data_IF_505574225093
#
_entry.id   IF_505574225093
#
_cell.length_a   1.000
_cell.length_b   1.000
_cell.length_c   1.000
_cell.angle_alpha   90.00
_cell.angle_beta   90.00
_cell.angle_gamma   90.00
#
_symmetry.space_group_name_H-M   'P 1'
#
loop_
_entity.id
_entity.type
_entity.pdbx_description
1 polymer ?
#
# COMPACT_ATOMS: atom_id res chain seq x y z
N UNK A 1 -64.01 1.39 -19.65
CA UNK A 1 -62.85 1.53 -20.94
C UNK A 1 -61.93 1.82 -20.36
N UNK A 2 -61.95 3.22 -19.52
CA UNK A 2 -60.88 4.36 -19.56
C UNK A 2 -60.71 4.23 -17.85
N UNK A 3 -61.13 3.57 -17.32
CA UNK A 3 -60.77 3.19 -15.48
C UNK A 3 -59.76 2.13 -15.88
N UNK A 4 -59.96 1.10 -16.55
CA UNK A 4 -58.89 -0.45 -16.63
C UNK A 4 -57.32 0.65 -16.98
N UNK A 5 -57.43 1.58 -18.08
CA UNK A 5 -56.31 2.23 -18.71
C UNK A 5 -55.79 2.90 -17.77
N UNK A 6 -56.17 3.80 -16.68
CA UNK A 6 -55.40 4.52 -15.38
C UNK A 6 -54.78 3.68 -14.32
N UNK A 7 -55.62 2.23 -13.82
CA UNK A 7 -54.64 1.12 -12.58
C UNK A 7 -53.64 0.52 -13.84
N UNK A 8 -53.64 0.35 -15.10
CA UNK A 8 -52.35 -0.14 -15.47
C UNK A 8 -51.23 0.67 -15.48
N UNK A 9 -51.79 1.85 -15.98
CA UNK A 9 -50.65 2.90 -16.15
C UNK A 9 -49.70 3.34 -14.53
N UNK A 10 -50.63 3.08 -13.24
CA UNK A 10 -50.07 3.18 -11.77
C UNK A 10 -48.67 2.11 -11.74
N UNK A 11 -49.33 0.83 -11.97
CA UNK A 11 -48.59 -0.24 -11.69
C UNK A 11 -47.34 -0.41 -12.45
N UNK A 12 -47.26 0.00 -13.53
CA UNK A 12 -46.21 0.04 -14.68
C UNK A 12 -44.89 1.05 -14.44
N UNK A 13 -45.59 2.41 -13.69
CA UNK A 13 -44.77 3.44 -13.43
C UNK A 13 -44.31 2.87 -12.27
N UNK A 14 -44.70 2.48 -11.41
CA UNK A 14 -44.42 1.92 -10.08
C UNK A 14 -43.12 0.94 -10.09
N UNK A 15 -43.39 -0.31 -11.18
CA UNK A 15 -42.53 -1.20 -11.78
C UNK A 15 -41.28 -0.48 -12.23
N UNK A 16 -41.72 -0.16 -13.37
CA UNK A 16 -40.80 1.01 -13.83
C UNK A 16 -39.64 1.91 -12.70
N UNK A 17 -40.24 2.66 -11.61
CA UNK A 17 -39.52 3.36 -10.93
C UNK A 17 -38.48 2.44 -9.96
N UNK A 18 -39.24 1.39 -9.47
CA UNK A 18 -38.86 0.44 -8.28
C UNK A 18 -37.76 -0.28 -9.48
N UNK A 19 -37.54 -0.78 -10.67
CA UNK A 19 -36.81 -1.24 -11.19
C UNK A 19 -35.81 -0.34 -11.44
N UNK A 20 -35.92 0.81 -12.14
CA UNK A 20 -34.60 1.93 -12.18
C UNK A 20 -34.20 2.36 -10.76
N UNK A 21 -34.67 2.01 -9.71
CA UNK A 21 -34.16 2.12 -8.30
C UNK A 21 -33.23 0.99 -7.84
N UNK A 22 -33.52 -0.24 -8.21
CA UNK A 22 -32.99 -1.27 -8.00
C UNK A 22 -31.26 -1.18 -8.93
N UNK A 23 -31.73 -0.56 -10.44
CA UNK A 23 -30.53 -0.68 -11.04
C UNK A 23 -29.36 0.44 -10.43
N UNK A 24 -29.83 1.35 -10.12
CA UNK A 24 -28.91 2.51 -9.50
C UNK A 24 -28.28 1.65 -8.13
N UNK A 25 -29.15 1.05 -7.25
CA UNK A 25 -28.81 0.65 -6.25
C UNK A 25 -27.20 -0.13 -6.95
N UNK A 26 -27.57 -1.06 -7.74
CA UNK A 26 -26.41 -2.09 -7.70
C UNK A 26 -25.57 -1.34 -8.42
N UNK A 27 -25.84 -0.54 -9.21
CA UNK A 27 -24.64 0.23 -9.93
C UNK A 27 -23.72 1.26 -8.98
N UNK A 28 -24.27 1.45 -8.15
CA UNK A 28 -23.55 2.23 -7.15
C UNK A 28 -23.07 1.17 -6.02
N UNK A 29 -23.10 0.40 -5.42
CA UNK A 29 -22.77 -1.01 -5.01
C UNK A 29 -21.51 -1.28 -5.53
N UNK A 30 -21.63 -1.47 -6.65
CA UNK A 30 -20.24 -2.40 -7.72
C UNK A 30 -19.38 -1.57 -7.81
N UNK A 31 -19.84 0.40 -8.03
CA UNK A 31 -18.78 1.16 -7.68
C UNK A 31 -18.15 1.65 -6.42
N UNK A 32 -19.17 1.43 -5.60
CA UNK A 32 -18.24 1.55 -3.93
C UNK A 32 -17.06 0.56 -3.88
N UNK A 33 -17.77 -0.84 -3.91
CA UNK A 33 -16.95 -2.23 -4.04
C UNK A 33 -15.68 -1.69 -5.04
N UNK A 34 -15.76 -1.49 -6.36
CA UNK A 34 -15.23 -1.36 -7.25
C UNK A 34 -13.61 -0.18 -7.11
N UNK A 35 -14.22 0.99 -6.27
CA UNK A 35 -13.53 1.45 -5.44
C UNK A 35 -12.57 1.17 -3.72
N UNK A 36 -13.25 0.29 -3.53
CA UNK A 36 -12.71 0.18 -2.20
C UNK A 36 -11.76 -1.18 -2.49
N UNK A 37 -11.63 -1.98 -3.47
CA UNK A 37 -10.99 -2.59 -4.01
C UNK A 37 -10.05 -2.11 -5.06
N UNK A 38 -10.12 -0.89 -5.60
CA UNK A 38 -9.46 -0.11 -6.19
C UNK A 38 -8.02 0.72 -4.96
N UNK A 39 -8.94 1.52 -3.87
CA UNK A 39 -8.28 1.71 -2.60
C UNK A 39 -7.57 0.72 -2.14
N UNK A 40 -7.78 -0.28 -2.03
CA UNK A 40 -7.21 -2.13 -1.16
C UNK A 40 -6.15 -2.76 -2.19
N UNK A 41 -6.21 -2.24 -3.37
CA UNK A 41 -5.54 -3.06 -4.17
C UNK A 41 -4.03 -2.86 -5.06
N UNK A 42 -3.86 -1.27 -4.17
CA UNK A 42 -2.49 -0.46 -4.62
C UNK A 42 -2.18 0.17 -3.62
N UNK A 43 -2.31 -0.17 -2.12
CA UNK A 43 -1.03 -0.05 -1.22
C UNK A 43 0.04 -1.35 -1.66
N UNK A 44 1.05 -1.46 -2.58
CA UNK A 44 1.96 -2.20 -2.62
C UNK A 44 2.49 -1.43 -1.44
N UNK A 45 2.66 -2.11 0.28
CA UNK A 45 2.85 -1.59 1.09
C UNK A 45 4.73 -0.79 0.61
N UNK A 46 4.79 0.33 1.18
CA UNK A 46 6.05 1.23 0.48
C UNK A 46 7.15 0.29 0.82
N UNK A 47 7.05 -0.36 2.22
CA UNK A 47 8.11 -1.78 2.43
C UNK A 47 8.27 -3.02 1.22
N UNK A 48 7.50 -3.42 0.76
CA UNK A 48 8.26 -4.40 -0.75
C UNK A 48 8.61 -3.51 -1.71
N UNK A 49 8.42 -2.51 -1.78
CA UNK A 49 9.32 -1.84 -2.47
C UNK A 49 10.96 -1.47 -2.55
N UNK A 50 10.41 -1.68 -0.76
CA UNK A 50 11.76 -1.52 0.11
C UNK A 50 12.77 -2.21 -0.10
N UNK A 51 12.45 -3.55 -0.70
CA UNK A 51 13.83 -4.88 -0.71
C UNK A 51 14.51 -4.58 -1.66
N UNK A 52 15.95 -4.73 -1.23
CA UNK A 52 16.94 -4.78 -2.58
C UNK A 52 17.65 -2.92 -2.48
N UNK A 53 16.97 -1.53 -2.07
CA UNK A 53 16.63 -0.52 -2.11
C UNK A 53 18.32 -0.35 -0.74
N UNK A 54 18.70 0.73 -1.54
CA UNK A 54 20.11 1.10 -0.60
C UNK A 54 19.60 2.57 -0.12
N UNK A 55 20.22 2.81 1.23
CA UNK A 55 19.81 3.64 2.19
C UNK A 55 20.72 4.23 3.09
N UNK A 56 20.92 5.21 3.97
CA UNK A 56 21.65 5.33 5.15
C UNK A 56 21.23 5.91 6.42
N UNK A 57 21.80 5.03 7.52
CA UNK A 57 21.33 4.94 8.76
C UNK A 57 21.92 6.52 9.42
N UNK A 58 20.18 7.04 9.63
CA UNK A 58 19.87 8.38 10.79
C UNK A 58 20.31 8.15 12.21
N UNK A 59 19.69 6.81 12.48
CA UNK A 59 19.80 6.81 14.19
C UNK A 59 20.22 5.32 14.02
N UNK A 60 21.14 5.53 15.04
CA UNK A 60 21.25 4.02 15.55
C UNK A 60 20.98 2.98 15.06
N UNK A 61 21.00 1.68 14.72
CA UNK A 61 20.43 0.42 14.29
C UNK A 61 21.01 -1.24 14.95
N UNK A 62 20.60 -1.18 16.28
CA UNK A 62 21.11 -2.36 16.91
C UNK A 62 19.91 -3.26 17.33
N UNK A 63 18.94 -2.70 17.53
CA UNK A 63 17.80 -3.72 17.36
C UNK A 63 16.72 -2.96 18.38
N UNK A 64 17.31 -1.80 18.64
CA UNK A 64 16.50 -1.24 19.42
C UNK A 64 14.73 -0.31 18.10
N UNK A 65 13.73 -0.45 19.14
CA UNK A 65 12.85 0.51 18.33
C UNK A 65 13.04 1.89 17.87
N UNK A 66 14.40 2.32 18.08
CA UNK A 66 14.92 3.61 17.47
C UNK A 66 15.51 4.19 16.51
N UNK A 67 15.82 2.76 16.02
CA UNK A 67 17.13 2.29 14.57
C UNK A 67 16.20 2.70 13.26
N UNK A 68 16.86 3.57 12.73
CA UNK A 68 16.17 4.34 11.19
C UNK A 68 16.99 4.84 10.34
N UNK A 69 16.54 4.41 9.21
CA UNK A 69 16.77 4.87 7.96
C UNK A 69 16.45 5.36 7.46
N UNK A 70 17.47 6.14 6.07
CA UNK A 70 16.81 7.00 4.99
C UNK A 70 16.52 6.14 3.78
N UNK A 71 15.29 5.46 2.89
CA UNK A 71 15.76 5.25 1.96
C UNK A 71 14.39 5.93 1.18
N UNK A 72 14.82 5.88 -0.21
CA UNK A 72 14.08 6.83 -0.78
C UNK A 72 13.21 7.90 -0.78
N UNK A 73 14.19 8.87 -0.03
CA UNK A 73 13.19 9.97 0.30
C UNK A 73 12.30 9.85 1.66
N UNK A 74 12.52 8.98 1.92
CA UNK A 74 11.87 8.52 3.35
C UNK A 74 12.52 8.28 4.70
N UNK A 75 12.21 8.27 5.85
CA UNK A 75 12.46 7.68 6.96
C UNK A 75 12.01 6.79 7.70
N UNK A 76 12.38 5.62 7.75
CA UNK A 76 11.53 4.28 8.18
C UNK A 76 12.73 3.98 9.02
N UNK A 77 12.08 3.05 10.03
CA UNK A 77 12.15 2.11 11.28
C UNK A 77 13.26 1.07 10.57
N UNK A 78 14.16 0.78 11.23
CA UNK A 78 15.01 -0.46 10.77
C UNK A 78 15.91 -0.96 11.97
N UNK A 79 15.83 -2.55 11.96
CA UNK A 79 16.64 -3.05 12.91
C UNK A 79 17.68 -4.09 12.11
N UNK A 80 19.25 -4.30 12.33
CA UNK A 80 19.83 -4.77 11.75
C UNK A 80 19.35 -6.58 11.53
N UNK A 81 19.81 -7.36 10.39
CA UNK A 81 19.61 -8.78 9.95
C UNK A 81 20.33 -9.54 10.94
N UNK A 82 19.70 -10.97 11.42
CA UNK A 82 20.31 -11.41 11.86
C UNK A 82 21.71 -11.74 11.96
N UNK A 83 22.78 -11.83 13.09
CA UNK A 83 24.03 -11.97 12.64
C UNK A 83 24.90 -10.91 12.53
N UNK A 84 24.28 -9.77 11.91
CA UNK A 84 24.58 -8.24 11.78
C UNK A 84 25.29 -7.44 13.09
N UNK A 85 26.67 -6.98 13.49
CA UNK A 85 26.60 -5.89 14.32
C UNK A 85 25.78 -4.73 14.22
N UNK A 86 25.93 -4.01 15.45
CA UNK A 86 25.11 -2.84 15.20
C UNK A 86 25.67 -1.81 13.56
N UNK A 87 24.74 -0.93 13.52
CA UNK A 87 25.11 -0.01 12.19
C UNK A 87 24.97 1.12 13.13
N UNK A 88 26.16 1.72 12.64
CA UNK A 88 26.47 3.59 12.85
C UNK A 88 25.40 4.75 12.37
N UNK A 89 25.22 5.51 12.47
CA UNK A 89 24.96 6.65 12.24
C UNK A 89 25.77 7.30 10.68
N UNK A 90 25.11 7.48 9.49
CA UNK A 90 26.00 7.47 8.18
C UNK A 90 26.15 6.39 7.48
N UNK A 91 25.99 5.37 8.09
CA UNK A 91 26.26 3.94 7.34
C UNK A 91 25.50 3.57 6.49
N UNK A 92 25.80 3.19 5.25
CA UNK A 92 25.24 2.50 3.94
C UNK A 92 24.57 1.21 4.27
N UNK A 93 23.29 1.05 4.14
CA UNK A 93 22.55 -0.11 3.97
C UNK A 93 21.69 -0.62 2.78
N UNK A 94 21.80 -1.86 2.91
CA UNK A 94 20.63 -2.57 1.68
C UNK A 94 19.49 -3.02 2.50
N UNK A 95 18.51 -3.18 2.29
CA UNK A 95 16.95 -3.76 2.61
C UNK A 95 16.77 -5.00 2.03
N UNK A 96 16.92 -5.73 3.22
CA UNK A 96 16.66 -7.28 2.67
C UNK A 96 15.68 -7.97 3.06
N UNK A 97 14.90 -7.21 4.07
CA UNK A 97 13.15 -7.25 4.12
C UNK A 97 12.31 -6.64 4.93
N UNK A 98 11.26 -6.84 5.58
CA UNK A 98 10.44 -6.24 6.94
C UNK A 98 9.69 -7.06 7.97
N UNK A 99 10.13 -6.15 8.93
CA UNK A 99 9.34 -7.11 9.87
C UNK A 99 8.07 -6.49 10.70
N UNK A 100 6.82 -6.59 10.32
CA UNK A 100 5.15 -5.23 10.07
C UNK A 100 5.92 -4.17 9.49
N UNK A 101 6.45 -3.24 10.26
CA UNK A 101 6.40 -2.16 9.56
C UNK A 101 7.69 -1.82 9.75
N UNK A 102 8.70 -2.33 9.77
CA UNK A 102 10.30 -1.98 10.13
C UNK A 102 11.16 -2.91 8.92
N UNK A 103 12.08 -2.11 8.79
CA UNK A 103 12.76 -2.49 7.87
C UNK A 103 13.92 -3.61 8.38
N UNK A 104 14.24 -4.74 7.64
CA UNK A 104 15.77 -5.38 7.95
C UNK A 104 16.66 -5.02 6.88
N UNK A 105 17.67 -4.63 7.60
CA UNK A 105 19.09 -4.10 6.62
C UNK A 105 20.41 -4.62 7.36
N UNK A 106 21.10 -5.48 6.01
CA UNK A 106 22.92 -5.16 6.22
C UNK A 106 23.71 -4.27 6.02
N UNK A 107 24.75 -4.30 6.40
CA UNK A 107 25.53 -3.22 5.15
C UNK A 107 25.90 -3.16 3.92
N UNK A 108 25.38 -2.19 2.93
CA UNK A 108 25.74 -2.65 1.60
C UNK A 108 27.04 -2.13 1.27
N UNK A 109 27.81 -3.43 0.32
CA UNK A 109 28.78 -4.07 0.08
C UNK A 109 29.14 -2.32 -0.70
N UNK A 110 30.77 -2.25 -0.48
CA UNK A 110 31.04 -1.39 -1.45
C UNK A 110 31.09 -1.37 -2.92
N UNK A 111 31.39 -2.54 -3.32
CA UNK A 111 31.56 -3.19 -5.06
C UNK A 111 30.64 -2.17 -6.02
N UNK A 112 30.33 -1.18 -6.05
CA UNK A 112 29.03 -0.12 -7.02
C UNK A 112 30.11 1.13 -6.92
N UNK A 113 31.33 1.25 -6.80
CA UNK A 113 32.45 1.92 -6.61
C UNK A 113 33.21 1.42 -7.86
N UNK A 114 33.01 0.47 -8.63
CA UNK A 114 34.12 0.61 -9.37
C UNK A 114 33.17 -0.06 -10.77
N UNK A 115 32.43 0.97 -11.31
CA UNK A 115 32.30 0.95 -12.99
C UNK A 115 33.50 2.09 -13.21
N UNK A 116 34.65 1.55 -14.00
CA UNK A 116 35.32 2.44 -14.40
C UNK A 116 34.77 3.07 -15.50
N UNK A 117 35.19 4.07 -16.34
CA UNK A 117 34.77 4.65 -17.51
C UNK A 117 34.59 3.52 -18.99
#
# INVERSE_FOLDING_TARGET
>A
MVALLQEQSGAAVFYIAALALFVLLLAAGAAAYAAFRASGGRAATGLEGMVGKRGVVRRRVDGSAEGAVFVHGELWRAVPEEGVPPLAPGARVEVTGFRGMTLVVRPADEEDRVSPP
#
